data_IF_880016464947
#
_entry.id   IF_880016464947
#
_cell.length_a   1.000
_cell.length_b   1.000
_cell.length_c   1.000
_cell.angle_alpha   90.00
_cell.angle_beta   90.00
_cell.angle_gamma   90.00
#
_symmetry.space_group_name_H-M   'P 1'
#
loop_
_entity.id
_entity.type
_entity.pdbx_description
1 polymer ?
#
# COMPACT_ATOMS: atom_id res chain seq x y z
N UNK A 1 20.28 -17.77 -8.68
CA UNK A 1 19.14 -18.17 -7.84
C UNK A 1 19.67 -19.56 -6.75
N UNK A 2 20.65 -19.41 -6.48
CA UNK A 2 21.25 -20.08 -5.14
C UNK A 2 21.24 -19.49 -3.75
N UNK A 3 20.64 -17.99 -3.55
CA UNK A 3 20.57 -17.65 -2.36
C UNK A 3 18.99 -17.73 -1.23
N UNK A 4 18.08 -18.12 -2.18
CA UNK A 4 16.80 -18.35 -2.30
C UNK A 4 16.69 -19.70 -1.63
N UNK A 5 17.48 -20.92 -2.22
CA UNK A 5 17.26 -22.13 -1.56
C UNK A 5 17.43 -22.55 0.15
N UNK A 6 18.18 -21.49 0.85
CA UNK A 6 18.52 -21.84 2.00
C UNK A 6 17.64 -20.98 3.01
N UNK A 7 17.05 -20.03 2.70
CA UNK A 7 15.79 -18.82 2.99
C UNK A 7 14.33 -19.32 3.22
N UNK A 8 14.18 -20.56 2.60
CA UNK A 8 13.23 -21.15 3.07
C UNK A 8 12.55 -22.00 4.43
N UNK A 9 14.18 -22.70 4.33
CA UNK A 9 13.96 -23.09 5.52
C UNK A 9 14.13 -22.69 6.97
N UNK A 10 14.94 -21.21 6.44
CA UNK A 10 15.23 -20.09 7.77
C UNK A 10 13.69 -20.05 8.11
N UNK A 11 13.43 -19.77 6.81
CA UNK A 11 11.66 -18.62 7.06
C UNK A 11 10.54 -20.18 7.77
N UNK A 12 10.66 -20.93 7.48
CA UNK A 12 10.10 -22.12 7.80
C UNK A 12 10.37 -22.46 9.50
N UNK A 13 11.45 -22.42 10.33
CA UNK A 13 12.12 -22.87 11.17
C UNK A 13 11.42 -21.48 12.13
N UNK A 14 10.97 -20.07 11.93
CA UNK A 14 10.40 -19.29 12.05
C UNK A 14 8.86 -19.31 12.86
N UNK A 15 8.49 -20.22 12.22
CA UNK A 15 6.70 -20.80 12.71
C UNK A 15 6.85 -21.51 13.41
N UNK A 16 7.80 -21.91 14.25
CA UNK A 16 8.28 -22.93 15.51
C UNK A 16 8.31 -21.54 17.20
N UNK A 17 8.83 -20.66 16.57
CA UNK A 17 9.00 -19.31 17.15
C UNK A 17 7.72 -18.95 18.15
N UNK A 18 7.80 -18.30 19.40
CA UNK A 18 6.55 -17.92 20.00
C UNK A 18 6.61 -16.43 19.59
N UNK A 19 4.82 -16.02 19.12
CA UNK A 19 4.97 -14.90 18.19
C UNK A 19 5.33 -13.69 19.18
N UNK A 20 5.48 -13.90 20.22
CA UNK A 20 5.69 -12.63 21.56
C UNK A 20 7.32 -12.20 21.17
N UNK A 21 8.30 -13.42 20.67
CA UNK A 21 9.92 -13.38 20.94
C UNK A 21 10.22 -12.69 18.94
N UNK A 22 9.09 -13.57 18.20
CA UNK A 22 8.97 -12.92 17.01
C UNK A 22 9.07 -11.21 17.04
N UNK A 23 7.88 -10.77 17.70
CA UNK A 23 7.21 -9.45 17.73
C UNK A 23 8.65 -8.52 18.21
N UNK A 24 9.01 -9.00 19.69
CA UNK A 24 10.08 -8.01 20.09
C UNK A 24 11.53 -8.33 19.31
N UNK A 25 11.89 -9.38 18.23
CA UNK A 25 13.08 -9.62 17.46
C UNK A 25 12.41 -8.47 16.31
N UNK A 26 11.48 -8.13 15.94
CA UNK A 26 11.03 -7.47 14.29
C UNK A 26 11.49 -6.28 15.03
N UNK A 27 10.94 -5.78 16.38
CA UNK A 27 11.19 -4.26 16.91
C UNK A 27 12.48 -4.24 16.65
N UNK A 28 13.74 -4.76 17.56
CA UNK A 28 14.91 -4.63 17.23
C UNK A 28 15.53 -4.64 16.21
N UNK A 29 15.17 -5.35 15.41
CA UNK A 29 15.05 -5.04 13.69
C UNK A 29 14.79 -3.86 13.49
N UNK A 30 13.58 -3.24 13.47
CA UNK A 30 13.09 -2.34 13.33
C UNK A 30 13.72 -1.03 13.58
N UNK A 31 14.18 -1.16 15.34
CA UNK A 31 15.03 -0.01 15.82
C UNK A 31 16.47 0.20 15.56
N UNK A 32 17.02 -1.13 15.09
CA UNK A 32 18.41 -0.68 14.54
C UNK A 32 18.74 -0.14 12.82
N UNK A 33 17.76 -0.33 12.45
CA UNK A 33 17.78 0.14 10.60
C UNK A 33 16.92 1.55 10.54
N UNK A 34 16.15 1.81 11.50
CA UNK A 34 14.81 2.72 11.17
C UNK A 34 14.64 3.74 12.16
N UNK A 35 14.82 5.19 11.85
CA UNK A 35 14.44 6.59 12.75
C UNK A 35 13.10 6.01 13.40
N UNK A 36 13.42 6.54 14.67
CA UNK A 36 12.28 6.72 16.02
C UNK A 36 11.02 7.53 15.69
N UNK A 37 10.80 7.59 13.81
CA UNK A 37 9.76 8.62 13.51
C UNK A 37 8.22 7.72 12.90
N UNK A 38 7.39 7.75 12.76
CA UNK A 38 5.86 7.12 12.71
C UNK A 38 5.23 7.94 11.73
N UNK A 39 5.30 7.78 9.79
CA UNK A 39 4.72 8.80 9.20
C UNK A 39 3.56 8.17 9.35
N UNK A 40 2.65 8.96 9.36
CA UNK A 40 0.88 8.20 9.36
C UNK A 40 0.63 8.64 8.19
N UNK A 41 0.12 8.45 7.10
CA UNK A 41 -1.02 8.62 6.22
C UNK A 41 -2.34 8.24 5.98
N UNK A 42 -3.42 8.87 5.85
CA UNK A 42 -4.63 8.45 5.95
C UNK A 42 -5.00 8.49 4.46
N UNK A 43 -5.88 7.03 3.88
CA UNK A 43 -6.02 7.22 2.06
C UNK A 43 -7.44 8.17 2.36
N UNK A 44 -6.98 9.03 0.88
CA UNK A 44 -8.65 9.51 0.30
C UNK A 44 -9.46 8.89 0.28
N UNK A 45 -9.66 7.57 0.11
CA UNK A 45 -10.68 6.57 -0.51
C UNK A 45 -11.93 6.95 0.47
N UNK A 46 -11.50 6.37 1.93
CA UNK A 46 -12.64 6.89 2.68
C UNK A 46 -12.46 8.42 3.68
N UNK A 47 -13.60 8.87 3.98
CA UNK A 47 -13.79 9.75 4.35
C UNK A 47 -13.91 9.57 5.81
N UNK A 48 -12.64 9.97 6.40
CA UNK A 48 -12.65 10.32 8.01
C UNK A 48 -12.91 11.70 8.55
N UNK A 49 -13.83 11.31 9.54
CA UNK A 49 -13.81 12.90 10.37
C UNK A 49 -14.15 12.26 11.65
N UNK A 50 -13.41 12.31 12.26
CA UNK A 50 -12.81 12.27 13.64
C UNK A 50 -12.59 13.29 15.30
N UNK A 51 -12.51 13.28 15.84
CA UNK A 51 -11.97 14.74 16.40
C UNK A 51 -10.72 15.29 16.31
N UNK A 52 -9.95 14.65 16.24
CA UNK A 52 -8.10 14.60 15.80
C UNK A 52 -7.82 14.58 14.46
N UNK A 53 -8.96 14.54 13.71
CA UNK A 53 -8.26 14.10 12.25
C UNK A 53 -9.42 14.12 10.97
N UNK A 54 -9.35 14.83 10.07
CA UNK A 54 -10.33 14.89 8.99
C UNK A 54 -9.29 15.08 7.86
N UNK A 55 -9.40 14.07 7.08
CA UNK A 55 -8.60 13.75 5.68
C UNK A 55 -9.39 14.38 4.37
N UNK A 56 -8.39 15.44 3.61
CA UNK A 56 -8.70 15.92 2.47
C UNK A 56 -8.66 14.72 1.10
N UNK A 57 -10.35 15.03 0.93
CA UNK A 57 -10.71 14.22 -0.31
C UNK A 57 -10.04 14.79 -1.20
N UNK A 58 -9.10 13.30 -1.92
CA UNK A 58 -8.47 13.72 -3.39
C UNK A 58 -6.84 13.80 -3.39
N UNK A 59 -6.33 13.70 -2.09
CA UNK A 59 -5.05 13.93 -1.72
C UNK A 59 -4.21 12.80 -2.11
N UNK A 60 -5.06 11.45 -1.83
CA UNK A 60 -4.10 10.02 -2.01
C UNK A 60 -5.44 9.32 -2.70
N UNK A 61 -5.14 9.08 -3.98
CA UNK A 61 -6.07 8.37 -4.93
C UNK A 61 -5.50 7.14 -5.67
N UNK A 62 -6.53 6.04 -5.81
CA UNK A 62 -6.09 5.15 -7.16
C UNK A 62 -6.24 5.25 -7.97
N UNK A 63 -5.52 5.33 -9.21
CA UNK A 63 -5.14 5.52 -10.49
C UNK A 63 -5.01 4.28 -11.23
N UNK A 64 -6.04 3.75 -11.98
CA UNK A 64 -6.04 2.58 -12.87
C UNK A 64 -5.87 2.88 -13.96
N UNK A 65 -4.43 2.46 -14.45
CA UNK A 65 -4.04 3.09 -15.92
C UNK A 65 -4.77 1.69 -17.26
N UNK A 66 -5.29 0.61 -16.44
CA UNK A 66 -6.28 0.21 -17.46
C UNK A 66 -7.96 -0.12 -17.58
N UNK A 67 -8.14 0.77 -16.69
CA UNK A 67 -9.73 1.61 -16.17
C UNK A 67 -10.20 0.46 -15.38
N UNK A 68 -11.16 -0.37 -15.78
CA UNK A 68 -11.86 -1.36 -15.05
C UNK A 68 -11.32 -2.95 -15.86
N UNK A 69 -10.33 -2.75 -16.82
CA UNK A 69 -10.44 -4.06 -17.58
C UNK A 69 -8.72 -4.83 -16.13
N UNK A 70 -9.22 -5.68 -16.17
CA UNK A 70 -8.35 -7.17 -15.78
C UNK A 70 -7.83 -8.54 -16.12
N UNK A 71 -6.89 -8.70 -16.86
CA UNK A 71 -6.31 -10.46 -17.40
C UNK A 71 -6.30 -11.27 -16.61
N UNK A 72 -6.05 -10.63 -14.87
CA UNK A 72 -5.73 -11.76 -13.95
C UNK A 72 -7.16 -12.48 -13.13
N UNK A 73 -8.18 -11.57 -12.99
CA UNK A 73 -9.20 -11.75 -12.09
C UNK A 73 -8.74 -12.63 -10.91
N UNK A 74 -8.18 -12.42 -10.38
CA UNK A 74 -7.43 -13.28 -9.47
C UNK A 74 -8.71 -13.47 -8.24
N UNK A 75 -8.45 -14.72 -7.48
CA UNK A 75 -9.64 -14.59 -6.41
C UNK A 75 -10.09 -13.31 -5.34
N UNK A 76 -8.61 -12.78 -4.91
CA UNK A 76 -8.90 -11.75 -4.44
C UNK A 76 -9.81 -10.69 -4.37
N UNK A 77 -9.86 -10.31 -5.26
CA UNK A 77 -9.93 -8.33 -5.65
C UNK A 77 -11.37 -9.13 -7.35
N UNK A 78 -11.09 -10.38 -8.04
CA UNK A 78 -12.16 -10.34 -9.41
C UNK A 78 -12.31 -8.77 -10.07
N UNK A 79 -11.06 -7.92 -10.39
CA UNK A 79 -11.19 -6.67 -11.26
C UNK A 79 -12.52 -6.01 -10.39
N UNK A 80 -13.06 -6.06 -9.33
CA UNK A 80 -14.01 -5.29 -8.31
C UNK A 80 -13.51 -3.93 -7.69
N UNK A 81 -12.44 -4.00 -7.35
CA UNK A 81 -11.29 -2.88 -6.85
C UNK A 81 -10.92 -1.39 -8.26
N UNK A 82 -11.08 -2.10 -9.07
CA UNK A 82 -10.62 -1.16 -10.17
C UNK A 82 -11.90 0.03 -10.24
N UNK A 83 -13.17 -1.00 -10.10
CA UNK A 83 -14.32 -0.03 -10.41
C UNK A 83 -14.45 1.49 -9.09
N UNK A 84 -13.59 1.35 -8.51
CA UNK A 84 -13.58 2.16 -7.74
C UNK A 84 -12.50 3.25 -8.02
N UNK A 85 -11.46 2.89 -8.80
CA UNK A 85 -10.15 3.53 -9.22
C UNK A 85 -11.04 4.76 -10.18
N UNK A 86 -10.08 5.98 -10.53
CA UNK A 86 -9.61 6.58 -10.86
C UNK A 86 -9.36 6.13 -12.44
N UNK A 87 -9.84 5.59 -13.40
CA UNK A 87 -9.70 5.37 -14.62
C UNK A 87 -8.20 6.18 -15.59
N UNK A 88 -7.63 6.59 -16.16
CA UNK A 88 -6.34 6.54 -16.99
C UNK A 88 -5.63 5.91 -17.85
N UNK A 89 -6.40 5.41 -18.74
CA UNK A 89 -5.95 4.08 -19.97
C UNK A 89 -5.26 5.16 -20.79
N UNK A 90 -4.87 6.58 -20.91
CA UNK A 90 -3.68 7.16 -21.66
C UNK A 90 -2.65 7.81 -20.84
N UNK A 91 -1.63 8.00 -21.09
CA UNK A 91 -0.54 8.55 -20.44
C UNK A 91 -1.05 10.27 -20.04
N UNK A 92 -1.79 11.22 -21.56
CA UNK A 92 -2.26 11.48 -20.88
C UNK A 92 -3.31 12.49 -19.85
N UNK A 93 -4.31 11.27 -19.77
CA UNK A 93 -5.11 11.37 -19.06
C UNK A 93 -4.50 10.95 -17.66
N UNK A 94 -3.67 10.05 -17.40
CA UNK A 94 -2.41 9.96 -16.18
C UNK A 94 -1.98 11.50 -15.72
N UNK A 95 -1.30 12.24 -16.67
CA UNK A 95 -0.77 13.45 -16.22
C UNK A 95 -1.33 14.23 -15.88
N UNK A 96 -2.68 14.20 -16.46
CA UNK A 96 -3.85 15.30 -16.11
C UNK A 96 -4.08 15.02 -14.72
N UNK A 97 -4.56 13.84 -14.39
CA UNK A 97 -4.75 13.61 -13.41
C UNK A 97 -3.75 13.98 -12.25
N UNK A 98 -2.15 13.38 -12.68
CA UNK A 98 -1.27 13.85 -11.32
C UNK A 98 -1.11 15.85 -11.71
N UNK A 99 -1.22 16.49 -12.58
CA UNK A 99 -1.41 17.74 -12.47
C UNK A 99 -2.03 18.68 -11.69
N UNK A 100 -3.36 17.82 -11.29
CA UNK A 100 -4.32 18.28 -11.06
C UNK A 100 -4.56 17.88 -9.42
N UNK A 101 -3.88 16.33 -8.89
CA UNK A 101 -3.67 16.19 -7.70
C UNK A 101 -2.35 17.41 -7.39
N UNK A 102 -1.21 17.83 -8.06
CA UNK A 102 0.06 18.17 -7.70
C UNK A 102 -0.49 19.76 -7.00
N UNK A 103 -1.79 20.64 -8.16
CA UNK A 103 -2.08 21.56 -8.05
C UNK A 103 -2.84 21.67 -6.66
N UNK A 104 -3.61 20.45 -5.75
CA UNK A 104 -4.49 20.91 -4.75
C UNK A 104 -3.85 20.09 -3.17
N UNK A 105 -2.52 20.59 -3.26
CA UNK A 105 -1.68 20.09 -1.99
C UNK A 105 -1.49 18.53 -2.05
N UNK A 106 -1.92 17.87 -3.13
CA UNK A 106 -1.18 16.17 -3.01
C UNK A 106 -0.37 15.92 -4.07
#
# INVERSE_FOLDING_TARGET
>A
MQFLKGLNSEIQRLKEVELSELLDKAWEVRQKNFLPELNVSAPGLKRYNVEHFSNTIGKFINVSVTGNECSLHCDHCNAKLLESMTSAVTPEKLLKIGKKIKAHGG
#
